data_IF_569938076344
#
_entry.id   IF_569938076344
#
_cell.length_a   1.000
_cell.length_b   1.000
_cell.length_c   1.000
_cell.angle_alpha   90.00
_cell.angle_beta   90.00
_cell.angle_gamma   90.00
#
_symmetry.space_group_name_H-M   'P 1'
#
loop_
_entity.id
_entity.type
_entity.pdbx_description
1 polymer ?
#
# COMPACT_ATOMS: atom_id res chain seq x y z
N UNK A 1 24.11 16.63 -24.83
CA UNK A 1 22.87 15.69 -24.49
C UNK A 1 21.54 16.27 -24.18
N UNK A 2 21.11 16.12 -25.19
CA UNK A 2 19.92 16.84 -25.57
C UNK A 2 18.74 16.28 -25.23
N UNK A 3 18.43 15.88 -24.06
CA UNK A 3 17.35 14.97 -23.45
C UNK A 3 15.83 15.83 -22.94
N UNK A 4 15.78 17.17 -23.64
CA UNK A 4 14.23 17.78 -23.30
C UNK A 4 13.14 18.04 -24.38
N UNK A 5 13.45 17.50 -25.29
CA UNK A 5 12.72 17.39 -27.08
C UNK A 5 12.10 16.03 -26.35
N UNK A 6 12.74 15.04 -26.42
CA UNK A 6 12.07 13.66 -26.28
C UNK A 6 11.19 13.57 -25.54
N UNK A 7 11.10 13.93 -24.39
CA UNK A 7 9.96 13.53 -23.15
C UNK A 7 8.58 14.56 -23.34
N UNK A 8 8.32 16.08 -24.52
CA UNK A 8 7.35 16.34 -24.66
C UNK A 8 6.59 15.88 -26.05
N UNK A 9 7.13 15.24 -26.63
CA UNK A 9 6.64 14.61 -28.11
C UNK A 9 5.72 13.21 -27.68
N UNK A 10 6.27 12.50 -26.97
CA UNK A 10 5.56 11.42 -26.67
C UNK A 10 4.46 11.27 -25.72
N UNK A 11 4.65 12.51 -24.53
CA UNK A 11 4.30 12.91 -23.91
C UNK A 11 2.21 13.02 -24.34
N UNK A 12 2.07 13.95 -25.49
CA UNK A 12 0.89 14.02 -25.76
C UNK A 12 0.01 12.93 -26.36
N UNK A 13 0.87 11.96 -27.16
CA UNK A 13 0.68 10.65 -27.92
C UNK A 13 0.41 10.03 -26.78
N UNK A 14 0.95 9.67 -25.49
CA UNK A 14 0.42 8.84 -25.01
C UNK A 14 -0.83 9.34 -24.00
N UNK A 15 -0.97 10.97 -23.52
CA UNK A 15 -1.78 11.17 -22.58
C UNK A 15 -3.05 10.92 -23.92
N UNK A 16 -3.19 11.45 -25.19
CA UNK A 16 -4.38 10.93 -25.98
C UNK A 16 -5.06 9.55 -26.27
N UNK A 17 -4.03 8.92 -25.95
CA UNK A 17 -4.25 7.11 -25.85
C UNK A 17 -4.96 6.90 -24.88
N UNK A 18 -4.83 7.52 -23.93
CA UNK A 18 -5.55 6.93 -22.66
C UNK A 18 -6.84 7.04 -22.61
N UNK A 19 -7.18 8.00 -22.95
CA UNK A 19 -8.71 8.55 -23.02
C UNK A 19 -9.65 7.28 -24.11
N UNK A 20 -9.16 6.33 -24.57
CA UNK A 20 -9.74 5.53 -25.55
C UNK A 20 -10.28 4.38 -24.85
N UNK A 21 -9.31 3.53 -24.05
CA UNK A 21 -9.39 2.69 -23.08
C UNK A 21 -9.96 2.14 -22.31
N UNK A 22 -11.14 2.98 -21.91
CA UNK A 22 -11.64 2.84 -20.66
C UNK A 22 -13.26 3.05 -20.40
N UNK A 23 -13.79 2.13 -21.78
CA UNK A 23 -14.71 1.55 -21.93
C UNK A 23 -15.55 0.08 -22.27
N UNK A 24 -14.26 -0.83 -21.57
CA UNK A 24 -14.76 -1.74 -21.67
C UNK A 24 -15.57 -2.26 -20.28
N UNK A 25 -16.42 -2.54 -20.19
CA UNK A 25 -17.60 -2.70 -19.12
C UNK A 25 -17.66 -4.40 -18.63
N UNK A 26 -16.73 -4.43 -17.64
CA UNK A 26 -17.07 -6.08 -17.01
C UNK A 26 -17.62 -5.28 -15.67
N UNK A 27 -18.29 -5.85 -14.57
CA UNK A 27 -18.52 -5.76 -13.15
C UNK A 27 -17.58 -6.26 -12.55
N UNK A 28 -16.92 -4.89 -11.91
CA UNK A 28 -15.41 -5.65 -11.26
C UNK A 28 -15.93 -6.66 -10.11
N UNK A 29 -14.82 -7.69 -10.33
CA UNK A 29 -15.07 -8.57 -8.98
C UNK A 29 -14.79 -7.99 -7.73
N UNK A 30 -15.69 -8.24 -7.04
CA UNK A 30 -15.89 -8.15 -5.41
C UNK A 30 -14.37 -7.93 -4.86
N UNK A 31 -14.08 -7.11 -3.93
CA UNK A 31 -12.69 -7.31 -2.88
C UNK A 31 -13.27 -7.91 -2.10
N UNK A 32 -12.98 -8.80 -0.92
CA UNK A 32 -13.29 -9.73 0.10
C UNK A 32 -12.41 -8.96 0.87
N UNK A 33 -12.89 -8.23 1.85
CA UNK A 33 -12.46 -8.19 3.07
C UNK A 33 -11.50 -9.62 3.80
N UNK A 34 -10.33 -9.25 4.44
CA UNK A 34 -9.51 -10.29 4.53
C UNK A 34 -10.18 -10.70 5.83
N UNK A 35 -9.77 -11.83 6.73
CA UNK A 35 -10.42 -12.34 8.02
C UNK A 35 -10.08 -11.70 8.94
N UNK A 36 -10.96 -11.61 10.34
CA UNK A 36 -10.64 -11.34 11.70
C UNK A 36 -10.05 -12.05 12.45
N UNK A 37 -10.05 -13.26 11.93
CA UNK A 37 -9.23 -14.26 13.20
C UNK A 37 -7.83 -13.53 12.81
N UNK A 38 -6.64 -13.46 13.62
CA UNK A 38 -5.52 -13.44 13.67
C UNK A 38 -4.93 -14.37 13.31
N UNK A 39 -4.86 -15.58 13.16
CA UNK A 39 -4.49 -16.79 13.13
C UNK A 39 -4.35 -16.88 11.38
N UNK A 40 -5.74 -16.91 11.10
CA UNK A 40 -6.13 -16.67 9.43
C UNK A 40 -5.58 -15.64 8.59
N UNK A 41 -5.62 -14.18 9.67
CA UNK A 41 -4.15 -13.17 8.93
C UNK A 41 -3.35 -13.46 8.77
N UNK A 42 -2.60 -13.96 9.40
CA UNK A 42 -1.26 -14.80 9.76
C UNK A 42 -0.72 -15.87 8.56
N UNK A 43 -1.86 -16.21 7.99
CA UNK A 43 -1.61 -17.10 7.31
C UNK A 43 -1.67 -16.41 5.28
N UNK A 44 -2.52 -15.34 5.73
CA UNK A 44 -3.11 -15.12 4.58
C UNK A 44 -2.58 -13.61 4.09
N UNK A 45 -2.21 -13.05 5.11
CA UNK A 45 -1.72 -11.83 4.69
C UNK A 45 -0.42 -11.17 5.11
N UNK A 46 0.05 -12.42 5.80
CA UNK A 46 2.33 -12.07 6.49
C UNK A 46 2.40 -13.69 5.57
N UNK A 47 2.19 -14.08 4.67
CA UNK A 47 2.82 -15.28 3.97
C UNK A 47 3.43 -15.13 3.27
N UNK A 48 3.40 -13.70 2.78
CA UNK A 48 4.32 -13.34 1.01
C UNK A 48 5.60 -13.58 1.12
N UNK A 49 6.61 -14.23 1.03
CA UNK A 49 8.04 -14.52 0.65
C UNK A 49 8.45 -15.37 -0.63
N UNK A 50 9.16 -14.28 -1.46
CA UNK A 50 9.29 -14.19 -2.86
C UNK A 50 10.59 -14.80 -2.56
N UNK A 51 11.18 -15.15 -3.67
CA UNK A 51 12.84 -15.52 -3.20
C UNK A 51 14.15 -14.71 -3.72
N UNK A 52 13.34 -13.38 -4.70
CA UNK A 52 13.86 -12.20 -4.84
C UNK A 52 12.60 -11.02 -4.82
N UNK A 53 12.92 -9.67 -4.33
CA UNK A 53 11.80 -9.04 -4.98
C UNK A 53 12.26 -7.82 -5.29
N UNK A 54 12.59 -7.18 -6.34
CA UNK A 54 13.32 -6.44 -7.24
C UNK A 54 12.62 -4.85 -7.23
N UNK A 55 13.02 -3.92 -8.10
CA UNK A 55 12.35 -2.47 -8.69
C UNK A 55 11.42 -2.95 -9.36
N UNK A 56 11.59 -3.56 -10.75
CA UNK A 56 10.63 -3.98 -11.22
C UNK A 56 9.43 -4.99 -10.45
N UNK A 57 9.71 -5.82 -10.09
CA UNK A 57 8.68 -6.61 -9.23
C UNK A 57 7.86 -5.63 -8.75
N UNK A 58 8.21 -4.49 -8.17
CA UNK A 58 7.11 -3.43 -7.20
C UNK A 58 6.77 -2.00 -8.06
N UNK A 59 7.50 -2.15 -9.13
CA UNK A 59 6.75 -1.45 -10.51
C UNK A 59 5.53 -2.15 -10.80
N UNK A 60 5.75 -3.57 -11.29
CA UNK A 60 4.64 -4.43 -11.83
C UNK A 60 3.33 -4.75 -11.20
N UNK A 61 3.48 -4.96 -9.65
CA UNK A 61 2.70 -4.70 -8.44
C UNK A 61 1.97 -3.41 -8.11
N UNK A 62 2.29 -2.82 -8.31
CA UNK A 62 2.18 -1.63 -8.11
C UNK A 62 0.98 -1.26 -9.51
N UNK A 63 0.86 -1.54 -10.51
CA UNK A 63 0.13 -0.88 -11.35
C UNK A 63 -0.67 -2.41 -11.51
N UNK A 64 -0.32 -3.29 -10.93
CA UNK A 64 -1.50 -4.49 -11.00
C UNK A 64 -2.70 -4.33 -9.81
N UNK A 65 -1.79 -4.32 -9.01
CA UNK A 65 -2.87 -3.00 -7.46
C UNK A 65 -3.94 -1.55 -8.11
N UNK A 66 -3.33 -0.88 -8.91
CA UNK A 66 -3.64 0.02 -9.10
C UNK A 66 -5.03 -0.21 -10.16
N UNK A 67 -4.59 -0.96 -10.98
CA UNK A 67 -5.67 -1.25 -12.32
C UNK A 67 -6.62 -2.14 -11.79
N UNK A 68 -6.55 -3.09 -10.55
CA UNK A 68 -7.73 -3.84 -9.53
C UNK A 68 -8.79 -3.00 -8.57
N UNK A 69 -7.89 -1.85 -8.05
CA UNK A 69 -8.67 -0.66 -7.86
C UNK A 69 -9.47 0.38 -8.25
N UNK A 70 -9.12 0.92 -9.54
CA UNK A 70 -9.09 1.50 -10.77
C UNK A 70 -11.14 1.58 -10.85
N UNK A 71 -11.63 0.29 -11.06
CA UNK A 71 -13.12 0.12 -11.33
C UNK A 71 -13.93 0.50 -9.89
N UNK A 72 -13.54 0.31 -8.70
CA UNK A 72 -13.83 1.24 -7.81
C UNK A 72 -13.34 2.45 -7.32
N UNK A 73 -12.50 3.35 -8.17
CA UNK A 73 -12.15 4.53 -7.74
C UNK A 73 -13.19 5.78 -7.82
N UNK A 74 -14.85 5.46 -8.27
CA UNK A 74 -15.91 6.54 -8.36
C UNK A 74 -16.92 6.54 -6.87
N UNK A 75 -16.30 5.45 -6.04
CA UNK A 75 -17.06 5.27 -5.03
C UNK A 75 -15.73 5.31 -3.70
N UNK A 76 -14.53 5.24 -3.70
CA UNK A 76 -13.71 4.70 -3.37
C UNK A 76 -12.26 4.88 -3.73
N UNK A 77 -11.85 6.04 -3.02
CA UNK A 77 -10.53 6.50 -3.34
C UNK A 77 -9.46 5.70 -2.91
N UNK A 78 -8.41 5.33 -3.18
CA UNK A 78 -6.94 4.94 -2.43
C UNK A 78 -5.95 5.84 -2.71
N UNK A 79 -4.60 6.01 -1.93
CA UNK A 79 -3.44 5.44 -2.57
C UNK A 79 -2.60 4.03 -2.03
N UNK A 80 -1.68 4.11 -2.91
CA UNK A 80 -0.91 2.66 -3.44
C UNK A 80 0.77 3.04 -2.58
N UNK A 81 1.17 2.62 -2.14
CA UNK A 81 2.64 2.69 -1.60
C UNK A 81 3.49 1.42 -1.76
N UNK A 82 4.67 1.31 -2.42
CA UNK A 82 5.39 0.30 -2.13
C UNK A 82 6.68 0.87 -1.75
N UNK A 83 7.76 0.19 -0.42
CA UNK A 83 8.21 0.84 -0.02
C UNK A 83 9.30 -0.28 -0.02
N UNK A 84 10.52 -0.19 -0.39
CA UNK A 84 11.83 -0.84 0.35
C UNK A 84 11.90 -1.34 1.84
N UNK A 85 11.85 -2.39 2.12
CA UNK A 85 12.40 -2.53 3.96
C UNK A 85 13.20 -2.09 4.14
N UNK A 86 14.62 -2.35 3.63
CA UNK A 86 15.71 -1.98 4.12
C UNK A 86 15.96 -0.85 3.89
N UNK A 87 15.81 -0.14 3.08
CA UNK A 87 16.32 1.47 2.77
C UNK A 87 14.96 2.55 3.05
N UNK A 88 13.71 1.97 3.26
CA UNK A 88 12.60 2.86 3.25
C UNK A 88 12.66 3.34 1.67
N UNK A 89 13.22 3.44 0.68
CA UNK A 89 12.91 4.09 -0.61
C UNK A 89 11.66 3.51 -1.39
N UNK A 90 10.48 4.44 -1.18
CA UNK A 90 9.62 4.13 -2.26
C UNK A 90 9.65 4.21 -3.45
N UNK A 91 9.52 3.22 -4.51
CA UNK A 91 9.27 2.58 -5.31
C UNK A 91 8.68 2.72 -6.50
N UNK A 92 7.12 2.49 -5.72
CA UNK A 92 6.19 2.78 -6.59
C UNK A 92 4.94 3.82 -5.39
N UNK A 93 4.32 4.78 -5.84
CA UNK A 93 3.75 5.50 -5.18
C UNK A 93 2.17 5.98 -6.42
N UNK A 94 1.03 5.92 -6.33
CA UNK A 94 0.13 6.25 -6.93
C UNK A 94 -1.43 6.63 -5.93
N UNK A 95 -1.75 7.31 -6.19
CA UNK A 95 -3.65 7.74 -6.22
C UNK A 95 -4.30 7.55 -6.62
N UNK A 96 -5.20 6.41 -6.24
CA UNK A 96 -5.92 5.09 -7.18
C UNK A 96 -7.78 6.26 -7.14
N UNK A 97 -7.89 7.02 -8.90
CA UNK A 97 -9.39 7.81 -8.30
C UNK A 97 -9.00 9.54 -7.38
N UNK A 98 -9.99 10.27 -7.57
CA UNK A 98 -10.17 11.24 -7.10
C UNK A 98 -10.39 11.31 -5.58
N UNK A 99 -10.23 11.71 -4.65
CA UNK A 99 -10.10 12.37 -3.26
C UNK A 99 -8.77 11.75 -2.38
N UNK A 100 -7.72 11.11 -3.09
CA UNK A 100 -6.65 11.17 -1.78
C UNK A 100 -6.02 12.36 -1.24
N UNK A 101 -5.74 12.66 -0.41
CA UNK A 101 -5.22 13.90 0.45
C UNK A 101 -4.04 13.83 1.00
N UNK A 102 -3.09 15.03 1.59
CA UNK A 102 -2.00 14.95 2.03
C UNK A 102 -1.88 13.54 3.67
N UNK A 103 -3.04 13.60 4.22
CA UNK A 103 -3.56 12.72 5.40
C UNK A 103 -3.48 11.38 5.07
N UNK A 104 -3.24 11.08 4.01
CA UNK A 104 -3.26 9.86 3.45
C UNK A 104 -1.68 8.90 3.15
N UNK A 105 -0.94 10.18 2.97
CA UNK A 105 0.93 9.78 3.26
C UNK A 105 1.14 9.51 4.67
N UNK A 106 0.18 10.34 5.89
CA UNK A 106 0.40 10.20 7.16
C UNK A 106 -0.15 8.67 7.40
N UNK A 107 -1.10 8.03 6.97
CA UNK A 107 -1.33 6.70 6.98
C UNK A 107 -0.96 6.15 6.28
N UNK A 108 -0.33 5.66 5.34
CA UNK A 108 0.74 5.50 4.30
C UNK A 108 2.12 5.22 5.70
N UNK A 109 2.79 6.23 5.69
CA UNK A 109 3.78 6.01 7.27
C UNK A 109 3.83 5.27 8.47
N UNK A 110 2.52 5.88 8.65
CA UNK A 110 2.11 4.91 10.18
C UNK A 110 1.82 3.31 10.29
N UNK A 111 0.92 3.01 9.08
CA UNK A 111 1.12 1.41 8.75
C UNK A 111 2.37 0.91 8.08
N UNK A 112 2.96 1.63 7.37
CA UNK A 112 4.24 0.80 7.08
C UNK A 112 5.21 0.75 8.07
N UNK A 113 5.80 1.71 9.21
CA UNK A 113 6.39 1.15 9.90
C UNK A 113 5.77 0.94 10.96
N UNK A 114 4.59 0.25 11.60
CA UNK A 114 3.98 -1.04 11.69
C UNK A 114 4.66 -2.47 11.24
N UNK A 115 4.04 -1.97 9.90
CA UNK A 115 5.05 -3.40 9.87
C UNK A 115 6.19 -3.99 9.68
N UNK A 116 7.19 -2.71 9.18
CA UNK A 116 8.73 -2.17 9.70
C UNK A 116 9.05 -3.43 10.62
N UNK A 117 8.48 -2.67 12.13
CA UNK A 117 8.83 -2.91 13.59
C UNK A 117 8.65 -4.11 14.11
N UNK A 118 7.46 -4.60 13.23
CA UNK A 118 6.97 -5.62 14.00
C UNK A 118 7.11 -6.91 13.39
N UNK A 119 7.45 -6.92 11.60
CA UNK A 119 7.45 -7.72 10.36
C UNK A 119 6.42 -8.28 10.49
N UNK A 120 4.84 -7.78 11.13
CA UNK A 120 3.53 -8.18 10.71
C UNK A 120 2.66 -7.26 9.72
N UNK A 121 1.59 -7.73 9.16
CA UNK A 121 0.94 -6.76 8.63
C UNK A 121 -0.17 -5.69 9.91
N UNK A 122 0.07 -4.46 9.53
CA UNK A 122 -0.83 -3.56 10.30
C UNK A 122 -2.33 -4.28 10.88
N UNK A 123 -3.03 -4.78 10.01
CA UNK A 123 -4.11 -6.17 10.59
C UNK A 123 -4.39 -6.99 11.30
N UNK A 124 -3.11 -7.50 10.64
CA UNK A 124 -2.45 -8.70 12.12
C UNK A 124 -2.54 -8.15 13.27
N UNK A 125 -1.89 -7.08 13.44
CA UNK A 125 -1.50 -5.98 14.75
C UNK A 125 -2.72 -5.83 15.26
N UNK A 126 -3.47 -5.24 14.02
CA UNK A 126 -5.42 -4.87 14.75
C UNK A 126 -6.23 -6.01 15.39
N UNK A 127 -5.85 -7.02 14.99
CA UNK A 127 -6.94 -8.59 15.75
C UNK A 127 -6.27 -8.97 16.85
N UNK A 128 -4.36 -9.01 16.92
CA UNK A 128 -3.87 -9.20 18.16
C UNK A 128 -3.93 -8.45 19.32
N UNK A 129 -4.11 -6.53 19.19
CA UNK A 129 -4.25 -5.77 20.14
C UNK A 129 -6.39 -5.19 20.13
N UNK A 130 -6.56 -6.10 19.97
CA UNK A 130 -8.40 -6.02 19.44
C UNK A 130 -8.96 -4.51 19.06
N UNK A 131 -7.40 -3.81 18.09
CA UNK A 131 -7.84 -2.41 18.09
C UNK A 131 -7.59 -1.42 19.10
N UNK A 132 -6.91 -2.03 20.11
CA UNK A 132 -6.67 -1.29 20.92
C UNK A 132 -5.30 -0.78 21.23
N UNK A 133 -4.86 0.41 20.50
CA UNK A 133 -3.84 1.59 19.82
C UNK A 133 -3.08 1.87 21.37
N UNK A 134 -4.24 1.96 22.75
CA UNK A 134 -3.48 2.43 23.93
C UNK A 134 -3.19 1.20 24.90
N UNK A 135 -3.43 0.37 25.02
CA UNK A 135 -3.08 -1.04 25.27
C UNK A 135 -1.57 -1.71 24.41
N UNK A 136 -1.64 -1.51 23.20
CA UNK A 136 -0.42 -1.60 22.47
C UNK A 136 0.69 -0.65 22.82
N UNK A 137 0.39 0.59 22.71
CA UNK A 137 1.38 1.87 23.15
C UNK A 137 2.18 1.66 24.52
N UNK A 138 1.17 0.95 25.74
CA UNK A 138 1.85 0.53 26.96
C UNK A 138 2.56 -0.73 27.00
N UNK A 139 2.38 -1.83 26.36
CA UNK A 139 2.73 -3.18 26.14
C UNK A 139 4.43 -2.88 25.17
N UNK A 140 4.47 -2.02 24.58
CA UNK A 140 5.96 -1.27 23.88
C UNK A 140 6.58 -0.54 24.35
N UNK A 141 6.02 -0.16 25.29
CA UNK A 141 6.40 1.07 26.29
C UNK A 141 6.80 2.76 25.33
N UNK A 142 5.71 2.54 24.97
CA UNK A 142 5.73 4.31 23.79
C UNK A 142 5.03 5.28 24.38
N UNK A 143 6.29 6.33 24.25
CA UNK A 143 5.72 7.72 24.42
C UNK A 143 4.52 7.94 23.36
N UNK A 144 4.21 9.39 23.95
CA UNK A 144 3.03 9.68 23.03
C UNK A 144 2.84 9.87 21.94
N UNK A 145 4.51 10.86 21.87
CA UNK A 145 5.02 11.07 20.49
C UNK A 145 5.77 10.39 19.58
N UNK A 146 6.10 9.24 19.74
CA UNK A 146 6.45 7.96 19.73
C UNK A 146 5.49 7.22 18.96
N UNK A 147 4.31 6.94 19.78
CA UNK A 147 3.17 5.93 19.35
C UNK A 147 2.38 6.70 17.75
N UNK A 148 2.34 7.68 17.99
CA UNK A 148 1.97 8.46 16.41
C UNK A 148 2.49 7.70 15.83
N UNK A 149 4.05 7.62 15.28
CA UNK A 149 4.57 7.21 14.28
C UNK A 149 4.13 5.94 13.81
N UNK A 150 3.32 4.82 14.49
CA UNK A 150 2.37 4.22 14.34
C UNK A 150 1.02 3.60 14.01
N UNK A 151 0.30 2.17 13.30
CA UNK A 151 -0.69 2.30 13.23
C UNK A 151 -1.26 1.03 13.63
N UNK A 152 -2.15 0.71 13.64
CA UNK A 152 -2.16 -0.98 13.60
C UNK A 152 -3.50 -1.57 13.14
N UNK A 153 -4.30 -0.16 11.98
CA UNK A 153 -5.32 -0.23 11.25
C UNK A 153 -4.76 -1.16 9.86
N UNK A 154 -5.87 -2.15 9.45
CA UNK A 154 -5.28 -2.45 8.38
C UNK A 154 -4.92 -1.63 6.66
N UNK A 155 -4.09 -1.56 6.09
CA UNK A 155 -3.71 -1.22 4.77
C UNK A 155 -1.83 -1.69 4.80
N UNK A 156 -1.15 -1.93 5.78
CA UNK A 156 -0.15 -2.29 5.00
C UNK A 156 0.31 -3.81 5.51
N UNK A 157 1.24 -4.14 4.56
CA UNK A 157 1.28 -5.82 4.14
C UNK A 157 2.66 -6.02 4.11
N UNK A 158 3.61 -7.18 4.96
CA UNK A 158 4.68 -7.72 4.65
C UNK A 158 4.98 -7.85 3.13
N UNK A 159 5.85 -7.81 2.18
CA UNK A 159 6.54 -8.74 1.06
C UNK A 159 7.86 -9.01 1.72
N UNK A 160 8.07 -10.70 1.69
CA UNK A 160 9.51 -10.85 2.21
C UNK A 160 10.39 -11.64 1.07
N UNK A 161 11.67 -11.39 1.04
CA UNK A 161 12.70 -11.81 0.23
C UNK A 161 13.58 -12.61 0.63
N UNK A 162 13.79 -13.72 0.31
CA UNK A 162 15.31 -14.73 0.58
C UNK A 162 16.42 -14.33 0.33
N UNK A 163 16.53 -13.33 -0.77
CA UNK A 163 17.70 -13.14 -1.65
C UNK A 163 18.07 -11.19 -1.20
N UNK A 164 17.10 -10.59 -0.86
CA UNK A 164 16.95 -9.20 -0.36
C UNK A 164 16.40 -8.83 0.90
N UNK A 165 16.04 -7.29 0.97
CA UNK A 165 15.07 -7.14 2.27
C UNK A 165 13.76 -7.13 2.04
N UNK A 166 13.38 -7.48 0.64
CA UNK A 166 12.00 -7.22 1.09
C UNK A 166 11.02 -5.72 0.95
N UNK A 167 9.93 -5.89 0.50
CA UNK A 167 9.31 -4.73 0.49
C UNK A 167 8.35 -4.80 1.55
N UNK A 168 7.09 -3.57 1.84
CA UNK A 168 6.33 -3.24 2.32
C UNK A 168 5.10 -2.43 1.49
N UNK A 169 4.15 -3.57 1.25
CA UNK A 169 2.98 -2.91 0.54
C UNK A 169 2.13 -1.57 1.05
N UNK A 170 1.70 -0.69 1.21
CA UNK A 170 0.75 -0.01 1.66
C UNK A 170 -0.43 0.53 0.69
N UNK A 171 -1.57 0.02 1.24
CA UNK A 171 -3.08 0.52 0.57
C UNK A 171 -4.07 1.25 1.19
N UNK A 172 -3.82 2.46 1.15
CA UNK A 172 -4.90 2.98 2.39
C UNK A 172 -6.16 3.61 1.33
N UNK A 173 -7.21 2.94 1.79
CA UNK A 173 -8.54 3.67 1.56
C UNK A 173 -8.76 5.28 1.85
N UNK A 174 -8.97 5.79 1.62
CA UNK A 174 -9.17 7.30 1.59
C UNK A 174 -10.59 7.74 1.76
N UNK A 175 -11.11 7.98 2.99
CA UNK A 175 -12.33 8.21 3.70
C UNK A 175 -12.62 9.52 3.87
N UNK A 176 -12.12 10.68 2.89
CA UNK A 176 -12.98 12.15 3.06
C UNK A 176 -14.28 12.13 2.53
N UNK A 177 -15.16 12.60 3.34
CA UNK A 177 -16.34 12.52 3.23
C UNK A 177 -16.55 14.11 3.82
#
# INVERSE_FOLDING_TARGET
MHLPYFISFEFEKTAATIRVANEASQQPKPILSPSKDAVAVKETCDSFTFESFTTQDAWELGHLIYARLLPFAPQKSAIISITLAGSGQILFQAPVGLGTAKDNEGWVARKGNTVLRWGASSWYMNHVWEGDEDRFRKLFSMGMEESGNYAIHGGGVPIRSEEDHGAIVDVIQSNWE
#
